data_IF_619229674326
#
_entry.id   IF_619229674326
#
_cell.length_a   1.000
_cell.length_b   1.000
_cell.length_c   1.000
_cell.angle_alpha   90.00
_cell.angle_beta   90.00
_cell.angle_gamma   90.00
#
_symmetry.space_group_name_H-M   'P 1'
#
loop_
_entity.id
_entity.type
_entity.pdbx_description
1 polymer ?
#
# COMPACT_ATOMS: atom_id res chain seq x y z
N UNK A 1 1.45 -18.89 24.84
CA UNK A 1 2.14 -18.90 24.29
C UNK A 1 2.31 -19.03 22.92
N UNK A 2 3.59 -18.14 22.26
CA UNK A 2 3.82 -18.06 20.58
C UNK A 2 3.82 -19.36 19.70
N UNK A 3 2.47 -19.65 19.00
CA UNK A 3 2.09 -20.43 18.04
C UNK A 3 3.06 -20.67 16.97
N UNK A 4 4.03 -21.88 16.82
CA UNK A 4 5.11 -21.41 15.70
C UNK A 4 4.06 -21.43 14.40
N UNK A 5 4.53 -20.35 13.76
CA UNK A 5 4.06 -19.68 12.49
C UNK A 5 4.27 -20.73 11.37
N UNK A 6 5.56 -21.52 11.16
CA UNK A 6 6.12 -22.58 10.59
C UNK A 6 6.23 -23.94 10.79
N UNK A 7 6.14 -25.12 10.36
CA UNK A 7 6.47 -26.07 10.87
C UNK A 7 7.13 -27.08 10.17
N UNK A 8 7.83 -27.77 9.75
CA UNK A 8 9.42 -28.41 9.01
C UNK A 8 8.67 -29.91 9.73
N UNK A 9 8.14 -30.52 8.93
CA UNK A 9 7.95 -32.03 8.83
C UNK A 9 9.12 -32.92 8.02
N UNK A 10 9.19 -33.96 8.46
CA UNK A 10 9.07 -34.73 9.80
C UNK A 10 9.93 -34.65 11.14
N UNK A 11 9.43 -34.10 11.98
CA UNK A 11 9.51 -33.55 13.46
C UNK A 11 10.82 -34.52 13.81
N UNK A 12 11.00 -35.51 14.32
CA UNK A 12 11.45 -36.66 14.55
C UNK A 12 12.42 -37.57 12.99
N UNK A 13 13.80 -37.24 13.31
CA UNK A 13 14.58 -37.86 12.51
C UNK A 13 15.40 -39.05 12.91
N UNK A 14 15.24 -40.22 12.62
CA UNK A 14 16.17 -41.72 12.79
C UNK A 14 15.68 -41.94 14.17
N UNK A 15 14.64 -41.28 14.83
CA UNK A 15 14.26 -41.98 16.31
C UNK A 15 12.81 -43.49 16.07
N UNK A 16 13.70 -44.50 16.16
CA UNK A 16 12.93 -45.43 16.21
C UNK A 16 12.36 -45.48 17.58
N UNK A 17 11.06 -46.90 17.98
CA UNK A 17 10.69 -47.34 18.60
C UNK A 17 11.93 -48.26 19.07
N UNK A 18 12.44 -48.25 19.98
CA UNK A 18 12.97 -49.54 20.72
C UNK A 18 12.39 -50.90 21.31
N UNK A 19 12.12 -51.98 19.41
CA UNK A 19 11.67 -53.00 19.68
C UNK A 19 11.97 -53.76 21.33
N UNK A 20 10.84 -53.89 21.77
CA UNK A 20 10.84 -54.54 23.36
C UNK A 20 10.75 -55.74 23.05
N UNK A 21 10.98 -56.31 22.19
CA UNK A 21 11.14 -57.83 21.51
C UNK A 21 12.31 -58.06 21.03
N UNK A 22 12.96 -59.18 22.03
CA UNK A 22 14.07 -59.59 21.53
C UNK A 22 14.61 -60.61 20.45
N UNK A 23 14.75 -59.86 19.56
CA UNK A 23 14.78 -60.77 18.18
C UNK A 23 14.50 -60.23 16.77
N UNK A 24 13.77 -58.94 16.67
CA UNK A 24 13.87 -58.36 15.02
C UNK A 24 14.84 -57.53 15.14
N UNK A 25 16.19 -57.41 15.78
CA UNK A 25 17.12 -56.49 15.66
C UNK A 25 17.83 -55.98 14.25
N UNK A 26 17.40 -54.91 13.96
CA UNK A 26 17.25 -54.26 12.30
C UNK A 26 17.34 -54.57 11.43
N UNK A 27 15.98 -53.94 10.67
CA UNK A 27 16.17 -54.01 9.17
C UNK A 27 17.60 -53.63 8.89
N UNK A 28 17.82 -53.84 7.66
CA UNK A 28 19.13 -54.23 7.03
C UNK A 28 19.65 -52.83 6.69
N UNK A 29 20.59 -52.46 7.28
CA UNK A 29 21.41 -51.22 7.94
C UNK A 29 21.37 -50.26 6.28
N UNK A 30 20.88 -50.08 5.05
CA UNK A 30 20.83 -49.96 4.35
C UNK A 30 19.36 -49.71 4.28
N UNK A 31 17.93 -50.23 4.23
CA UNK A 31 17.14 -49.90 4.66
C UNK A 31 16.68 -48.42 5.87
N UNK A 32 17.71 -48.67 6.81
CA UNK A 32 17.47 -47.61 7.74
C UNK A 32 18.37 -46.61 7.21
N UNK A 33 19.12 -46.79 6.64
CA UNK A 33 20.13 -45.17 6.11
C UNK A 33 18.87 -44.71 4.78
N UNK A 34 18.51 -45.26 3.71
CA UNK A 34 17.57 -44.76 3.33
C UNK A 34 16.28 -44.29 3.36
N UNK A 35 15.96 -44.85 4.45
CA UNK A 35 15.01 -44.02 5.07
C UNK A 35 14.97 -43.00 6.09
N UNK A 36 16.24 -42.93 6.60
CA UNK A 36 17.16 -41.56 7.34
C UNK A 36 17.06 -40.46 6.09
N UNK A 37 17.34 -40.92 5.20
CA UNK A 37 17.85 -39.84 3.95
C UNK A 37 16.80 -39.24 3.48
N UNK A 38 15.44 -40.28 3.18
CA UNK A 38 14.55 -39.69 2.55
C UNK A 38 13.78 -38.91 3.51
N UNK A 39 13.60 -39.13 4.75
CA UNK A 39 13.21 -38.16 5.59
C UNK A 39 13.66 -36.49 5.90
N UNK A 40 14.87 -36.86 5.99
CA UNK A 40 16.00 -35.70 6.07
C UNK A 40 15.97 -35.09 4.32
N UNK A 41 15.56 -35.36 3.69
CA UNK A 41 15.32 -34.65 1.66
C UNK A 41 14.23 -34.19 2.15
N UNK A 42 13.11 -35.05 2.58
CA UNK A 42 11.42 -33.69 2.96
C UNK A 42 11.47 -33.43 3.50
N UNK A 43 12.46 -32.73 5.43
CA UNK A 43 12.85 -32.05 5.79
C UNK A 43 13.16 -30.77 5.20
N UNK A 44 14.09 -31.09 4.42
CA UNK A 44 14.97 -30.04 3.70
C UNK A 44 14.01 -29.42 2.62
N UNK A 45 13.26 -29.63 2.11
CA UNK A 45 12.11 -29.76 0.79
C UNK A 45 11.38 -28.79 1.94
N UNK A 46 10.39 -28.85 3.05
CA UNK A 46 9.86 -28.41 3.52
C UNK A 46 10.53 -27.21 4.33
N UNK A 47 11.84 -27.12 4.79
CA UNK A 47 12.50 -25.86 5.06
C UNK A 47 13.06 -25.06 3.77
N UNK A 48 13.48 -25.27 2.75
CA UNK A 48 13.16 -24.92 1.42
C UNK A 48 11.77 -24.02 1.52
N UNK A 49 10.54 -24.93 1.42
CA UNK A 49 8.98 -24.22 1.01
C UNK A 49 8.68 -23.22 2.00
N UNK A 50 9.11 -23.32 3.22
CA UNK A 50 9.47 -21.80 4.13
C UNK A 50 10.13 -20.35 4.01
N UNK A 51 11.03 -20.89 3.98
CA UNK A 51 12.23 -20.12 3.35
C UNK A 51 11.56 -19.48 1.91
N UNK A 52 10.78 -19.97 0.76
CA UNK A 52 10.81 -18.81 -0.18
C UNK A 52 9.10 -18.27 0.42
N UNK A 53 8.41 -19.13 1.10
CA UNK A 53 7.37 -18.59 1.43
C UNK A 53 7.89 -17.34 2.67
N UNK A 54 8.69 -17.24 3.30
CA UNK A 54 8.86 -15.98 4.21
C UNK A 54 9.01 -14.61 3.23
N UNK A 55 10.63 -15.16 2.39
CA UNK A 55 11.07 -14.16 1.42
C UNK A 55 9.58 -13.52 0.54
N UNK A 56 8.46 -14.46 -0.05
CA UNK A 56 7.32 -13.83 -0.39
C UNK A 56 6.58 -12.73 0.47
N UNK A 57 6.64 -13.10 1.66
CA UNK A 57 5.80 -12.25 2.52
C UNK A 57 6.65 -10.91 2.86
N UNK A 58 7.53 -10.88 2.59
CA UNK A 58 8.98 -10.18 2.99
C UNK A 58 8.95 -9.06 1.67
N UNK A 59 8.77 -10.05 0.23
CA UNK A 59 8.93 -9.15 -0.73
C UNK A 59 7.63 -8.09 -0.88
N UNK A 60 6.57 -8.72 -0.22
CA UNK A 60 5.12 -8.06 -0.72
C UNK A 60 4.60 -7.04 0.54
N UNK A 61 5.66 -6.94 1.34
CA UNK A 61 5.42 -5.73 2.59
C UNK A 61 6.46 -4.99 2.02
N UNK A 62 7.62 -5.35 1.10
CA UNK A 62 8.38 -4.25 0.90
C UNK A 62 7.62 -3.34 -0.25
N UNK A 63 7.39 -4.12 -1.07
CA UNK A 63 6.59 -3.35 -2.19
C UNK A 63 5.65 -2.22 -1.81
N UNK A 64 4.63 -3.02 -0.60
CA UNK A 64 3.30 -2.54 -0.05
C UNK A 64 4.24 -0.77 0.62
N UNK A 65 5.65 -1.09 1.24
CA UNK A 65 6.18 0.05 1.86
C UNK A 65 6.61 0.87 0.87
N UNK A 66 7.28 0.50 -0.40
CA UNK A 66 7.67 1.62 -1.63
C UNK A 66 6.83 1.82 -1.54
N UNK A 67 5.41 1.55 -2.29
CA UNK A 67 4.19 2.07 -2.80
C UNK A 67 3.71 3.24 -1.92
N UNK A 68 3.64 2.81 -0.67
CA UNK A 68 3.36 4.31 0.37
C UNK A 68 4.46 5.23 -0.09
N UNK A 69 6.02 5.50 -0.24
CA UNK A 69 6.84 5.72 0.48
C UNK A 69 6.65 6.84 -1.00
N UNK A 70 6.61 6.39 -2.08
CA UNK A 70 6.58 6.80 -3.21
C UNK A 70 5.14 7.90 -3.30
N UNK A 71 4.03 7.36 -2.76
CA UNK A 71 3.07 8.38 -2.59
C UNK A 71 3.27 9.54 -1.47
N UNK A 72 3.92 9.12 -0.42
CA UNK A 72 4.59 10.36 0.31
C UNK A 72 5.55 11.25 -0.41
N UNK A 73 6.28 10.19 -1.27
CA UNK A 73 7.21 11.67 -1.88
C UNK A 73 6.85 12.23 -3.01
N UNK A 74 5.58 11.88 -3.58
CA UNK A 74 4.69 12.57 -4.21
C UNK A 74 3.90 13.90 -3.13
N UNK A 75 3.59 13.87 -2.59
CA UNK A 75 2.88 14.48 -1.51
C UNK A 75 3.73 15.58 -1.01
N UNK A 76 4.70 15.23 -0.51
CA UNK A 76 6.14 16.40 -0.40
C UNK A 76 6.41 17.19 -1.75
N UNK A 77 6.46 16.36 -2.90
CA UNK A 77 6.77 17.24 -3.62
C UNK A 77 6.19 18.70 -4.09
N UNK A 78 4.65 17.98 -3.88
CA UNK A 78 3.62 19.21 -4.36
C UNK A 78 3.35 20.36 -3.47
N UNK A 79 3.14 19.27 -1.73
CA UNK A 79 3.74 20.49 -0.66
C UNK A 79 4.97 21.43 -1.07
N UNK A 80 6.13 20.86 -1.03
CA UNK A 80 7.07 21.85 -1.46
C UNK A 80 7.02 22.98 -2.64
N UNK A 81 6.12 22.61 -3.58
CA UNK A 81 6.00 23.14 -4.47
C UNK A 81 5.24 24.40 -4.33
N UNK A 82 3.92 24.02 -3.92
CA UNK A 82 2.91 24.85 -3.00
C UNK A 82 3.84 25.66 -2.26
N UNK A 83 4.18 25.57 -1.28
CA UNK A 83 5.29 26.49 -0.34
C UNK A 83 6.16 26.73 -1.35
N UNK A 84 6.88 26.90 -2.03
CA UNK A 84 7.62 27.69 -2.93
C UNK A 84 6.77 28.60 -3.25
N UNK A 85 5.61 28.69 -3.92
CA UNK A 85 4.68 29.78 -4.45
C UNK A 85 3.94 30.54 -3.51
N UNK A 86 3.96 30.28 -2.61
CA UNK A 86 2.98 31.27 -1.44
C UNK A 86 3.90 32.90 -1.02
N UNK A 87 3.22 33.51 -1.32
CA UNK A 87 3.69 34.90 -1.36
C UNK A 87 2.99 35.69 0.34
N UNK A 88 4.16 35.16 1.10
CA UNK A 88 4.05 36.33 2.38
C UNK A 88 2.98 37.30 2.51
N UNK A 89 3.04 38.38 1.27
CA UNK A 89 2.72 39.18 0.77
C UNK A 89 1.50 39.45 0.73
N UNK A 90 0.59 38.50 -0.29
CA UNK A 90 -0.37 38.56 -0.77
C UNK A 90 -1.13 37.68 -0.06
N UNK A 91 -0.81 36.64 1.07
CA UNK A 91 -1.59 35.82 1.72
C UNK A 91 -2.33 36.82 2.82
N UNK A 92 -3.99 37.28 2.38
CA UNK A 92 -4.50 38.22 3.24
C UNK A 92 -4.51 37.51 4.90
N UNK A 93 -4.75 37.67 5.73
CA UNK A 93 -4.86 37.44 6.82
C UNK A 93 -6.88 37.28 7.51
N UNK A 94 -7.01 36.56 7.66
CA UNK A 94 -8.43 37.32 7.78
C UNK A 94 -8.53 37.50 9.81
N UNK A 95 -8.33 38.92 9.59
CA UNK A 95 -8.75 39.55 11.15
C UNK A 95 -9.70 38.73 11.12
N UNK A 96 -10.18 38.10 12.33
CA UNK A 96 -11.10 37.23 13.02
C UNK A 96 -12.29 39.06 13.73
N UNK A 97 -12.31 40.15 12.94
CA UNK A 97 -13.24 40.99 13.26
C UNK A 97 -14.21 40.84 13.13
N UNK A 98 -15.08 40.43 14.09
CA UNK A 98 -16.57 40.23 13.94
C UNK A 98 -17.03 41.97 13.21
N UNK A 99 -17.39 41.87 12.11
CA UNK A 99 -18.70 43.00 11.86
C UNK A 99 -20.00 42.30 11.81
N UNK A 100 -20.77 42.12 12.43
CA UNK A 100 -22.00 41.72 12.36
C UNK A 100 -23.04 42.95 13.24
N UNK A 101 -23.18 44.27 12.47
CA UNK A 101 -23.78 45.31 13.07
C UNK A 101 -24.42 45.79 11.84
N UNK A 102 -25.32 44.89 11.73
CA UNK A 102 -26.63 45.52 10.97
C UNK A 102 -26.66 46.80 10.75
N UNK A 103 -26.47 46.94 9.17
CA UNK A 103 -27.55 48.13 8.37
C UNK A 103 -28.60 47.49 8.21
N UNK A 104 -29.41 47.60 9.16
CA UNK A 104 -30.67 47.41 8.55
C UNK A 104 -31.47 49.03 8.85
N UNK A 105 -32.04 49.34 7.53
CA UNK A 105 -33.12 50.61 7.39
C UNK A 105 -32.85 52.13 6.71
N UNK A 106 -32.90 52.45 6.35
CA UNK A 106 -33.82 53.06 5.16
C UNK A 106 -33.68 53.86 4.46
N UNK A 107 -33.84 53.72 2.96
CA UNK A 107 -33.64 54.80 1.74
C UNK A 107 -33.93 55.00 0.57
N UNK A 108 -35.63 54.46 0.19
CA UNK A 108 -36.24 54.67 -1.07
C UNK A 108 -35.68 55.69 -2.12
N UNK A 109 -34.92 55.46 -2.91
CA UNK A 109 -35.96 56.18 -4.02
C UNK A 109 -35.11 55.72 -5.58
N UNK A 110 -35.71 55.40 -6.84
CA UNK A 110 -35.89 55.63 -7.56
C UNK A 110 -34.96 55.73 -8.54
N UNK A 111 -34.82 55.05 -10.17
CA UNK A 111 -34.54 55.46 -11.29
C UNK A 111 -33.81 54.31 -11.99
N UNK A 112 -34.66 54.18 -12.84
CA UNK A 112 -34.42 52.97 -14.67
C UNK A 112 -34.07 54.32 -15.46
N UNK A 113 -33.15 53.67 -16.17
CA UNK A 113 -33.83 53.75 -17.74
C UNK A 113 -33.42 52.45 -18.33
N UNK A 114 -34.39 51.30 -18.92
CA UNK A 114 -34.40 51.03 -20.49
C UNK A 114 -33.03 51.06 -21.59
N UNK A 115 -33.35 49.81 -22.26
CA UNK A 115 -33.28 49.15 -23.29
C UNK A 115 -31.46 48.82 -23.62
N UNK A 116 -32.05 47.36 -24.31
CA UNK A 116 -32.37 46.54 -25.45
C UNK A 116 -30.69 46.80 -26.40
N UNK A 117 -30.77 45.43 -26.48
CA UNK A 117 -29.57 44.68 -27.72
C UNK A 117 -29.23 43.32 -27.46
N UNK A 118 -29.54 42.18 -27.58
CA UNK A 118 -29.34 41.28 -28.65
C UNK A 118 -28.34 40.73 -29.39
N UNK A 119 -28.18 39.69 -29.41
CA UNK A 119 -27.80 38.94 -30.61
C UNK A 119 -26.20 37.93 -29.78
N UNK A 120 -26.55 36.78 -30.07
CA UNK A 120 -25.74 35.62 -30.86
C UNK A 120 -24.16 35.64 -30.48
N UNK A 121 -23.26 34.29 -30.59
CA UNK A 121 -23.47 33.34 -31.08
C UNK A 121 -22.39 32.62 -30.78
N UNK A 122 -21.80 31.10 -31.11
CA UNK A 122 -20.83 30.72 -31.26
C UNK A 122 -19.91 30.59 -30.03
N UNK A 123 -19.55 28.96 -29.45
CA UNK A 123 -18.75 27.57 -30.27
C UNK A 123 -17.61 27.62 -30.48
N UNK A 124 -16.73 27.04 -29.75
CA UNK A 124 -15.09 26.70 -30.41
C UNK A 124 -14.93 25.33 -29.11
N UNK A 125 -15.13 24.39 -29.59
CA UNK A 125 -14.78 23.05 -29.29
C UNK A 125 -13.05 23.13 -30.06
N UNK A 126 -12.19 22.64 -29.20
CA UNK A 126 -10.54 21.63 -29.44
C UNK A 126 -10.81 20.50 -29.65
N UNK A 127 -10.81 19.92 -30.79
CA UNK A 127 -10.40 18.40 -31.16
C UNK A 127 -8.94 18.16 -30.66
N UNK A 128 -8.86 17.02 -30.26
CA UNK A 128 -7.23 16.45 -29.49
C UNK A 128 -7.23 15.30 -30.76
N UNK A 129 -5.81 15.84 -31.81
CA UNK A 129 -4.90 14.96 -32.49
C UNK A 129 -4.06 13.91 -31.54
N UNK A 130 -4.46 13.00 -32.29
CA UNK A 130 -3.45 11.70 -31.80
C UNK A 130 -2.25 12.00 -32.17
N UNK A 131 -0.92 11.82 -32.24
CA UNK A 131 0.33 11.34 -32.81
C UNK A 131 0.91 10.43 -32.26
N UNK A 132 1.13 9.27 -33.57
CA UNK A 132 1.84 8.34 -32.82
C UNK A 132 3.03 7.86 -34.23
N UNK A 133 4.37 8.02 -33.61
CA UNK A 133 5.41 7.88 -34.32
C UNK A 133 6.22 6.86 -33.27
#
# INVERSE_FOLDING_TARGET
>A
MPFAKRIVEPQLLCRHAIPNDEGLLFEDLCSVNNVALSRTLRQLSDLAKHASSLFQELENEIISTNQRVWVLQNKIGRIQQTASGLDPKQEAVRDGGRSACEMVGVGVSSHTPRHAGRQESLGCTPSWGGGSL
#
